data_IF_119954251581
#
_entry.id   IF_119954251581
#
_cell.length_a   1.000
_cell.length_b   1.000
_cell.length_c   1.000
_cell.angle_alpha   90.00
_cell.angle_beta   90.00
_cell.angle_gamma   90.00
#
_symmetry.space_group_name_H-M   'P 1'
#
loop_
_entity.id
_entity.type
_entity.pdbx_description
1 polymer ?
#
# COMPACT_ATOMS: atom_id res chain seq x y z
N UNK A 1 -7.76 -2.64 -5.49
CA UNK A 1 -9.08 -2.32 -4.76
C UNK A 1 -10.63 -3.08 -5.14
N UNK A 2 -10.70 -3.54 -6.44
CA UNK A 2 -11.67 -4.51 -6.56
C UNK A 2 -11.61 -6.26 -6.45
N UNK A 3 -10.28 -6.54 -6.20
CA UNK A 3 -10.06 -7.51 -5.80
C UNK A 3 -10.29 -8.30 -4.84
N UNK A 4 -9.54 -6.95 -3.78
CA UNK A 4 -10.46 -7.10 -2.10
C UNK A 4 -11.46 -6.71 -1.78
N UNK A 5 -12.21 -6.72 -2.82
CA UNK A 5 -13.96 -6.31 -2.81
C UNK A 5 -14.91 -7.55 -3.07
N UNK A 6 -14.06 -8.13 -3.73
CA UNK A 6 -15.22 -9.26 -4.65
C UNK A 6 -14.18 -10.63 -4.46
N UNK A 7 -12.89 -11.14 -3.20
CA UNK A 7 -12.54 -12.19 -3.36
C UNK A 7 -13.40 -12.81 -1.81
N UNK A 8 -13.96 -14.38 -1.98
CA UNK A 8 -14.38 -15.09 -0.87
C UNK A 8 -13.61 -15.19 0.09
N UNK A 9 -12.22 -14.66 0.06
CA UNK A 9 -11.29 -15.26 1.22
C UNK A 9 -10.03 -14.16 0.71
N UNK A 10 -9.74 -13.42 1.62
CA UNK A 10 -8.95 -12.47 1.74
C UNK A 10 -7.75 -13.16 1.94
N UNK A 11 -7.14 -14.10 3.32
CA UNK A 11 -6.52 -15.11 3.36
C UNK A 11 -5.79 -15.66 2.17
N UNK A 12 -6.57 -16.05 1.24
CA UNK A 12 -6.01 -16.86 0.17
C UNK A 12 -5.84 -15.96 -1.01
N UNK A 13 -6.31 -14.73 -1.17
CA UNK A 13 -6.11 -13.73 -1.90
C UNK A 13 -4.44 -13.05 -1.66
N UNK A 14 -4.34 -13.04 -0.28
CA UNK A 14 -2.97 -12.17 -0.17
C UNK A 14 -1.92 -13.76 0.23
N UNK A 15 -2.39 -14.85 0.25
CA UNK A 15 -1.03 -15.78 0.01
C UNK A 15 -0.91 -15.98 -1.86
N UNK A 16 -2.19 -16.15 -2.21
CA UNK A 16 -1.88 -15.67 -3.80
C UNK A 16 -0.94 -14.86 -4.21
N UNK A 17 -1.53 -13.50 -4.21
CA UNK A 17 -0.14 -11.98 -4.21
C UNK A 17 1.01 -12.63 -3.80
N UNK A 18 1.03 -12.67 -2.76
CA UNK A 18 2.47 -13.14 -1.85
C UNK A 18 3.56 -13.95 -2.52
N UNK A 19 3.09 -15.26 -3.00
CA UNK A 19 3.53 -15.98 -3.90
C UNK A 19 4.33 -15.90 -4.79
N UNK A 20 2.99 -15.07 -5.94
CA UNK A 20 3.50 -14.35 -7.22
C UNK A 20 4.15 -13.34 -7.42
N UNK A 21 4.19 -12.20 -6.03
CA UNK A 21 5.70 -11.80 -5.67
C UNK A 21 6.79 -12.00 -5.97
N UNK A 22 6.92 -13.49 -4.95
CA UNK A 22 8.30 -14.10 -5.08
C UNK A 22 8.45 -14.45 -6.76
N UNK A 23 7.76 -15.16 -7.39
CA UNK A 23 7.46 -15.96 -8.29
C UNK A 23 8.13 -14.65 -9.30
N UNK A 24 7.68 -13.54 -9.32
CA UNK A 24 7.43 -13.06 -10.65
C UNK A 24 8.85 -12.08 -9.79
N UNK A 25 9.45 -11.77 -8.76
CA UNK A 25 10.96 -11.22 -9.13
C UNK A 25 11.66 -12.09 -9.70
N UNK A 26 12.30 -12.87 -9.83
CA UNK A 26 13.42 -13.47 -11.15
C UNK A 26 12.98 -13.03 -12.62
N UNK A 27 11.93 -13.14 -12.74
CA UNK A 27 12.01 -12.32 -14.32
C UNK A 27 11.81 -10.68 -14.37
N UNK A 28 11.58 -10.31 -13.38
CA UNK A 28 11.61 -8.88 -12.79
C UNK A 28 13.13 -8.11 -13.04
N UNK A 29 14.12 -8.71 -12.34
CA UNK A 29 15.35 -8.91 -11.93
C UNK A 29 15.95 -9.16 -13.30
N UNK A 30 15.72 -9.86 -14.16
CA UNK A 30 16.20 -10.68 -15.55
C UNK A 30 16.04 -9.32 -16.63
N UNK A 31 14.83 -8.94 -16.63
CA UNK A 31 14.39 -7.69 -17.51
C UNK A 31 14.80 -6.41 -17.07
N UNK A 32 15.39 -6.26 -15.52
CA UNK A 32 15.38 -4.47 -15.24
C UNK A 32 16.90 -4.63 -14.50
N UNK A 33 17.05 -5.46 -13.62
CA UNK A 33 18.18 -5.58 -12.74
C UNK A 33 19.72 -6.24 -13.48
N UNK A 34 20.48 -5.74 -12.98
CA UNK A 34 21.97 -6.42 -13.17
C UNK A 34 22.54 -7.90 -12.55
N UNK A 35 21.69 -8.15 -11.33
CA UNK A 35 21.65 -9.08 -10.27
C UNK A 35 20.39 -9.31 -10.19
N UNK A 36 20.29 -10.87 -9.49
CA UNK A 36 18.86 -11.27 -9.22
C UNK A 36 19.03 -10.36 -8.01
N UNK A 37 18.20 -9.59 -7.25
CA UNK A 37 18.47 -9.27 -5.87
C UNK A 37 16.98 -8.81 -5.30
N UNK A 38 16.44 -9.50 -4.21
CA UNK A 38 14.74 -9.46 -3.45
C UNK A 38 14.49 -8.29 -2.91
N UNK A 39 15.78 -7.30 -2.79
CA UNK A 39 15.57 -6.47 -1.74
C UNK A 39 15.99 -5.12 -2.85
N UNK A 40 16.32 -4.98 -3.72
CA UNK A 40 16.60 -3.63 -4.41
C UNK A 40 15.46 -3.98 -5.65
N UNK A 41 13.96 -2.73 -6.23
CA UNK A 41 13.33 -2.71 -6.67
C UNK A 41 12.55 -3.66 -7.23
N UNK A 42 11.37 -4.11 -6.07
CA UNK A 42 10.67 -5.39 -5.94
C UNK A 42 9.95 -4.92 -7.04
N UNK A 43 9.01 -5.93 -7.73
CA UNK A 43 7.85 -6.26 -9.05
C UNK A 43 6.69 -5.36 -8.25
N UNK A 44 5.38 -5.47 -9.09
CA UNK A 44 4.11 -4.91 -8.48
C UNK A 44 3.48 -5.88 -7.84
N UNK A 45 3.86 -6.45 -7.81
CA UNK A 45 2.80 -7.80 -6.92
C UNK A 45 3.45 -7.42 -5.34
N UNK A 46 4.36 -7.12 -4.67
CA UNK A 46 4.64 -6.18 -3.42
C UNK A 46 3.50 -5.43 -3.19
N UNK A 47 3.69 -4.42 -4.33
CA UNK A 47 2.97 -3.06 -3.98
C UNK A 47 1.38 -3.64 -3.74
N UNK A 48 1.13 -4.51 -4.61
CA UNK A 48 -0.42 -5.22 -4.58
C UNK A 48 -0.62 -6.22 -3.22
N UNK A 49 0.40 -6.77 -3.07
CA UNK A 49 0.44 -7.79 -1.48
C UNK A 49 -0.11 -6.66 -0.36
N UNK A 50 1.13 -5.85 -0.07
CA UNK A 50 1.07 -4.46 0.86
C UNK A 50 -0.58 -3.73 0.81
N UNK A 51 -1.01 -3.39 0.15
CA UNK A 51 -2.07 -2.61 -0.05
C UNK A 51 -3.20 -3.73 0.14
N UNK A 52 -3.13 -5.04 -0.63
CA UNK A 52 -4.60 -5.82 0.19
C UNK A 52 -4.24 -6.33 1.58
N UNK A 53 -3.05 -6.26 2.07
CA UNK A 53 -2.34 -6.49 3.48
C UNK A 53 -2.78 -5.20 4.69
N UNK A 54 -3.01 -3.75 3.89
CA UNK A 54 -3.78 -2.96 4.47
C UNK A 54 -5.12 -2.59 4.65
N UNK A 55 -5.48 -3.58 3.26
CA UNK A 55 -7.33 -3.13 3.67
C UNK A 55 -7.45 -4.54 4.39
N UNK A 56 -7.27 -5.82 4.72
CA UNK A 56 -7.41 -6.81 5.29
C UNK A 56 -7.38 -5.70 6.63
N UNK A 57 -6.03 -5.67 7.48
CA UNK A 57 -5.43 -4.98 8.83
C UNK A 57 -6.88 -4.46 8.92
N UNK A 58 -7.63 -3.00 8.10
CA UNK A 58 -8.28 -1.91 8.47
C UNK A 58 -9.82 -2.74 8.68
N UNK A 59 -10.09 -3.77 7.63
CA UNK A 59 -11.36 -4.38 8.07
C UNK A 59 -11.36 -5.17 8.88
N UNK A 60 -10.34 -6.24 9.58
CA UNK A 60 -10.46 -6.60 10.68
C UNK A 60 -10.51 -5.97 11.56
N UNK A 61 -9.85 -4.79 12.35
CA UNK A 61 -9.84 -4.32 13.11
C UNK A 61 -11.32 -3.38 12.89
N UNK A 62 -11.35 -2.99 12.08
CA UNK A 62 -12.91 -1.94 12.10
C UNK A 62 -14.01 -2.98 12.72
N UNK A 63 -13.85 -4.33 12.46
CA UNK A 63 -14.79 -5.21 12.95
C UNK A 63 -14.96 -5.37 14.69
N UNK A 64 -13.80 -5.02 15.26
CA UNK A 64 -13.46 -5.03 16.46
C UNK A 64 -14.07 -4.40 17.28
N UNK A 65 -13.69 -4.88 18.98
CA UNK A 65 -14.19 -4.03 20.14
C UNK A 65 -13.40 -2.90 20.34
N UNK A 66 -13.55 -1.76 20.93
CA UNK A 66 -12.54 -1.19 20.82
C UNK A 66 -11.63 -1.19 21.55
N UNK A 67 -11.16 -1.99 23.01
CA UNK A 67 -10.30 -2.33 23.49
C UNK A 67 -9.66 -3.23 22.56
N UNK A 68 -9.79 -4.16 21.31
CA UNK A 68 -8.81 -4.85 20.48
C UNK A 68 -8.37 -3.89 19.84
N UNK A 69 -8.93 -2.96 19.20
CA UNK A 69 -8.10 -1.96 18.32
C UNK A 69 -7.48 -1.08 19.08
N UNK A 70 -7.13 -0.67 20.07
CA UNK A 70 -6.18 -0.29 21.26
C UNK A 70 -5.32 -1.07 20.95
N UNK A 71 -5.67 -2.47 21.41
CA UNK A 71 -4.12 -3.38 21.70
C UNK A 71 -3.36 -3.59 20.41
N UNK A 72 -3.75 -3.85 19.22
CA UNK A 72 -3.51 -4.37 17.80
C UNK A 72 -3.08 -2.51 17.48
N UNK A 73 -3.60 -1.50 17.78
CA UNK A 73 -2.50 -0.45 17.47
C UNK A 73 -1.69 -0.26 18.20
N UNK A 74 -1.15 -0.64 19.64
CA UNK A 74 -0.43 -0.59 20.26
C UNK A 74 1.16 -1.10 19.80
N UNK A 75 0.22 -2.65 19.28
CA UNK A 75 0.96 -4.14 19.00
C UNK A 75 1.73 -3.13 17.60
N UNK A 76 1.03 -2.26 16.67
CA UNK A 76 1.94 -1.88 15.40
C UNK A 76 2.56 -0.67 15.73
N UNK A 77 2.84 0.51 16.88
CA UNK A 77 2.98 0.67 16.97
C UNK A 77 4.61 0.73 18.09
N UNK A 78 5.05 -0.61 18.50
CA UNK A 78 5.80 -1.09 18.91
C UNK A 78 6.37 -2.14 17.71
N UNK A 79 5.78 -2.33 16.35
CA UNK A 79 6.56 -2.73 15.35
C UNK A 79 7.45 -1.39 13.98
N UNK A 80 6.54 -0.88 14.50
CA UNK A 80 6.94 0.77 14.05
C UNK A 80 8.62 1.05 14.84
N UNK A 81 8.49 0.89 16.05
CA UNK A 81 9.78 1.19 16.95
C UNK A 81 10.55 0.18 16.60
N UNK A 82 10.45 -0.92 16.53
CA UNK A 82 11.29 -1.80 16.47
C UNK A 82 11.62 -1.79 14.36
N UNK A 83 10.96 -1.42 14.20
CA UNK A 83 11.67 -1.20 12.45
C UNK A 83 12.36 0.29 12.22
N UNK A 84 11.70 1.24 13.38
CA UNK A 84 12.73 2.38 13.49
C UNK A 84 14.45 1.96 13.95
N UNK A 85 14.75 1.00 15.12
CA UNK A 85 15.68 0.59 15.65
C UNK A 85 16.14 -0.01 14.68
N UNK A 86 15.84 -0.95 13.93
CA UNK A 86 16.47 -1.87 12.75
C UNK A 86 17.07 -1.20 11.62
N UNK A 87 16.40 0.35 11.34
CA UNK A 87 16.74 1.08 9.84
C UNK A 87 17.94 1.72 10.02
N UNK A 88 17.96 2.20 11.59
CA UNK A 88 18.66 3.45 12.04
C UNK A 88 20.36 2.19 12.28
N UNK A 89 20.13 1.05 12.95
CA UNK A 89 21.21 0.18 13.16
C UNK A 89 22.04 0.33 11.44
N UNK A 90 20.86 -0.28 10.74
CA UNK A 90 22.11 -0.56 9.16
C UNK A 90 21.96 0.61 8.29
N UNK A 91 21.00 1.53 8.31
CA UNK A 91 21.85 3.06 7.48
C UNK A 91 22.33 3.90 8.22
N UNK A 92 22.37 3.95 9.73
CA UNK A 92 23.22 4.57 10.35
C UNK A 92 22.76 6.19 10.31
N UNK A 93 21.66 6.57 9.15
CA UNK A 93 21.04 7.75 9.70
C UNK A 93 20.18 7.80 10.95
N UNK A 94 20.25 8.98 11.20
CA UNK A 94 19.63 9.83 12.17
C UNK A 94 18.09 10.37 11.95
N UNK A 95 18.58 11.60 11.09
CA UNK A 95 16.97 11.97 11.03
C UNK A 95 15.81 11.48 10.44
N UNK A 96 15.71 10.86 9.88
CA UNK A 96 14.41 9.58 9.40
C UNK A 96 14.10 9.26 10.89
N UNK A 97 14.59 8.99 11.50
CA UNK A 97 14.50 8.02 12.39
C UNK A 97 14.01 9.22 13.65
N UNK A 98 14.12 10.53 14.03
CA UNK A 98 13.91 11.22 14.57
C UNK A 98 12.18 11.73 14.61
N UNK A 99 11.74 11.43 13.13
CA UNK A 99 10.57 12.41 12.87
C UNK A 99 9.75 10.92 13.04
N UNK A 100 9.88 9.33 12.83
CA UNK A 100 9.41 8.00 13.64
C UNK A 100 9.08 8.22 14.64
N UNK A 101 10.02 8.42 15.63
CA UNK A 101 9.69 8.08 16.90
C UNK A 101 8.98 9.07 17.74
N UNK A 102 8.77 10.16 16.80
CA UNK A 102 8.09 11.87 17.17
C UNK A 102 6.48 11.01 16.84
N UNK A 103 6.35 10.43 16.02
CA UNK A 103 5.37 9.75 15.57
C UNK A 103 4.81 8.64 16.64
N UNK A 104 5.90 7.90 16.79
CA UNK A 104 5.37 6.92 18.05
C UNK A 104 4.84 7.34 19.04
N UNK A 105 5.56 8.20 19.72
CA UNK A 105 5.52 8.44 20.87
C UNK A 105 3.83 9.34 21.05
N UNK A 106 3.92 10.38 19.91
CA UNK A 106 2.41 10.74 19.91
C UNK A 106 1.39 10.17 19.37
N UNK A 107 1.38 8.73 19.09
CA UNK A 107 0.73 7.81 19.03
C UNK A 107 0.46 6.84 20.49
N UNK A 108 1.26 6.77 20.81
CA UNK A 108 1.44 6.37 22.61
C UNK A 108 0.31 7.22 23.22
N UNK A 109 0.82 8.61 23.03
CA UNK A 109 -0.16 9.33 23.83
C UNK A 109 -1.53 9.81 23.35
N UNK A 110 -2.03 9.66 22.07
CA UNK A 110 -3.10 9.05 21.97
C UNK A 110 -4.08 7.99 21.88
N UNK A 111 -3.24 7.19 22.12
CA UNK A 111 -3.96 5.81 22.57
C UNK A 111 -4.34 5.39 24.44
N UNK A 112 -3.28 6.14 24.93
CA UNK A 112 -3.32 6.45 26.89
C UNK A 112 -4.52 7.42 26.55
N UNK A 113 -4.86 8.44 26.18
CA UNK A 113 -5.62 9.35 25.99
C UNK A 113 -7.28 9.08 25.86
N UNK A 114 -6.64 7.51 24.86
CA UNK A 114 -8.33 7.19 24.53
C UNK A 114 -8.81 6.19 25.73
N UNK A 115 -7.86 5.13 26.18
CA UNK A 115 -8.37 4.98 26.86
C UNK A 115 -8.97 5.34 27.97
N UNK A 116 -7.82 6.11 28.83
CA UNK A 116 -9.03 6.89 29.70
C UNK A 116 -9.99 7.66 29.31
N UNK A 117 -10.14 8.46 28.14
CA UNK A 117 -11.40 8.86 27.99
C UNK A 117 -13.02 7.85 27.80
N UNK A 118 -12.36 6.97 27.40
CA UNK A 118 -13.34 5.82 26.78
C UNK A 118 -13.88 4.85 28.34
N UNK A 119 -13.52 5.11 29.28
CA UNK A 119 -13.95 4.89 30.99
C UNK A 119 -15.23 5.54 31.37
N UNK A 120 -15.38 6.41 30.72
CA UNK A 120 -16.40 7.49 30.74
C UNK A 120 -17.33 8.00 29.23
N UNK A 121 -17.38 6.96 28.56
CA UNK A 121 -18.07 7.76 27.17
C UNK A 121 -18.86 6.37 26.18
N UNK A 122 -19.22 5.53 27.31
CA UNK A 122 -20.03 3.91 26.62
C UNK A 122 -21.42 4.11 25.80
N UNK A 123 -21.46 5.90 25.70
CA UNK A 123 -22.50 6.18 25.05
C UNK A 123 -22.82 7.40 23.97
N UNK A 124 -21.21 7.85 23.36
CA UNK A 124 -21.82 8.25 22.29
C UNK A 124 -21.15 8.12 20.67
N UNK A 125 -22.24 7.89 19.99
CA UNK A 125 -21.96 7.42 18.58
C UNK A 125 -21.26 7.76 17.50
N UNK A 126 -20.55 8.97 18.02
CA UNK A 126 -19.62 9.21 17.13
C UNK A 126 -17.68 9.77 17.26
N UNK A 127 -17.74 8.75 18.06
CA UNK A 127 -15.60 8.82 18.06
C UNK A 127 -15.02 8.76 16.81
N UNK A 128 -14.59 10.30 16.32
CA UNK A 128 -13.92 10.57 15.11
C UNK A 128 -12.59 9.33 15.33
N UNK A 129 -11.53 9.47 16.81
CA UNK A 129 -10.56 8.41 16.97
C UNK A 129 -11.16 7.11 16.79
N UNK A 130 -12.27 6.37 17.17
CA UNK A 130 -12.03 4.95 16.98
C UNK A 130 -12.70 4.52 15.29
N UNK A 131 -12.58 5.68 14.70
CA UNK A 131 -12.36 5.55 12.81
C UNK A 131 -10.85 5.82 12.62
N UNK A 132 -10.32 6.35 13.26
CA UNK A 132 -8.85 6.40 12.38
C UNK A 132 -7.43 5.17 13.30
N UNK A 133 -8.03 4.76 14.32
CA UNK A 133 -7.02 3.44 14.62
C UNK A 133 -6.98 2.46 13.60
N UNK A 134 -7.98 2.39 12.86
CA UNK A 134 -7.90 1.11 11.93
C UNK A 134 -7.33 1.21 10.75
N UNK A 135 -7.08 3.11 10.53
CA UNK A 135 -5.99 3.55 9.43
C UNK A 135 -4.74 3.91 10.24
N UNK A 136 -4.63 3.88 11.13
CA UNK A 136 -3.33 3.95 11.83
C UNK A 136 -2.66 2.62 11.97
N UNK A 137 -3.38 1.84 12.14
CA UNK A 137 -2.74 0.36 12.09
C UNK A 137 -2.07 -0.03 10.80
N UNK A 138 -2.75 0.52 9.48
CA UNK A 138 -1.97 0.26 8.07
C UNK A 138 -0.09 0.82 8.02
N UNK A 139 -0.06 2.06 9.06
CA UNK A 139 1.13 2.78 8.86
C UNK A 139 2.29 1.44 8.61
N UNK A 140 2.62 0.15 9.44
CA UNK A 140 3.93 -0.59 9.14
C UNK A 140 3.87 -1.33 7.94
N UNK A 141 2.84 -0.96 6.77
CA UNK A 141 2.86 -1.68 5.51
C UNK A 141 3.36 -0.53 4.60
N UNK A 142 2.82 0.76 4.89
CA UNK A 142 3.43 1.86 4.36
C UNK A 142 4.81 2.13 4.35
N UNK A 143 5.17 1.54 5.64
CA UNK A 143 6.61 1.75 5.99
C UNK A 143 7.60 0.72 5.85
N UNK A 144 7.19 -0.59 5.38
CA UNK A 144 7.52 -1.70 4.78
C UNK A 144 7.81 -1.32 2.94
N UNK A 145 6.27 -0.72 2.33
CA UNK A 145 6.76 -0.72 0.84
C UNK A 145 8.01 0.18 0.33
N UNK A 146 8.24 1.45 1.42
CA UNK A 146 9.53 2.20 1.41
C UNK A 146 10.71 1.75 1.31
N UNK A 147 10.36 0.58 2.65
CA UNK A 147 11.78 -0.10 2.83
C UNK A 147 12.02 -1.22 2.12
N UNK A 148 11.26 -1.56 1.23
CA UNK A 148 11.47 -3.17 0.18
C UNK A 148 11.62 -2.23 -1.49
N UNK A 149 11.59 -1.26 -1.34
CA UNK A 149 11.70 -0.23 -2.77
C UNK A 149 10.90 -0.65 -3.50
N UNK A 150 9.58 -1.23 -3.14
CA UNK A 150 8.48 -1.56 -3.85
C UNK A 150 7.77 -0.51 -5.77
N UNK A 151 7.91 -1.47 -6.94
CA UNK A 151 7.02 -0.29 -7.59
C UNK A 151 6.38 -0.16 -7.35
N UNK A 152 5.97 1.70 -7.88
CA UNK A 152 5.16 2.56 -7.36
C UNK A 152 5.20 3.26 -5.76
N UNK A 153 6.13 2.26 -4.69
CA UNK A 153 6.09 2.56 -3.38
C UNK A 153 5.10 2.86 -2.63
N UNK A 154 5.26 3.82 -1.71
CA UNK A 154 4.07 4.51 -0.78
C UNK A 154 2.86 4.81 -1.53
N UNK A 155 3.18 5.64 -2.61
CA UNK A 155 2.13 5.91 -3.81
C UNK A 155 1.02 4.91 -4.12
N UNK A 156 1.29 3.51 -4.75
CA UNK A 156 0.44 2.58 -5.14
C UNK A 156 0.28 1.85 -3.84
N UNK A 157 0.56 1.97 -3.14
CA UNK A 157 -0.10 1.51 -1.31
C UNK A 157 -1.73 2.37 -1.35
N UNK A 158 -0.98 3.61 -1.45
CA UNK A 158 -1.78 4.78 -0.98
C UNK A 158 -3.25 4.62 -1.75
N UNK A 159 -2.85 4.60 -3.12
CA UNK A 159 -3.67 4.81 -4.23
C UNK A 159 -5.01 3.52 -4.33
N UNK A 160 -3.90 2.48 -3.91
CA UNK A 160 -5.14 0.89 -3.54
C UNK A 160 -5.88 1.24 -3.03
N UNK A 161 -5.14 1.51 -1.73
CA UNK A 161 -6.12 1.66 -0.05
C UNK A 161 -7.15 2.67 0.02
N UNK A 162 -6.96 3.83 -0.54
CA UNK A 162 -7.84 4.58 -0.94
C UNK A 162 -9.14 4.11 -2.08
N UNK A 163 -8.36 3.40 -3.32
CA UNK A 163 -9.90 3.34 -3.92
C UNK A 163 -10.50 1.89 -3.71
N UNK A 164 -10.26 1.49 -2.44
CA UNK A 164 -10.56 0.27 -1.81
C UNK A 164 -12.03 1.45 -1.25
N UNK A 165 -11.79 2.06 0.08
CA UNK A 165 -12.46 2.63 0.23
C UNK A 165 -13.35 3.59 -0.08
N UNK A 166 -13.08 4.30 -1.99
CA UNK A 166 -14.16 4.86 -2.21
C UNK A 166 -15.14 4.26 -2.57
N UNK A 167 -16.45 5.06 -2.01
CA UNK A 167 -17.90 4.80 -2.19
C UNK A 167 -18.44 5.00 -3.60
N UNK A 168 -17.60 5.54 -4.58
CA UNK A 168 -18.28 5.81 -5.63
C UNK A 168 -16.82 5.87 -7.15
N UNK A 169 -17.72 5.36 -8.34
CA UNK A 169 -16.42 5.67 -9.61
C UNK A 169 -16.04 7.16 -9.68
N UNK A 170 -16.93 8.49 -8.80
CA UNK A 170 -16.68 9.60 -9.10
C UNK A 170 -15.22 10.12 -8.11
N UNK A 171 -15.53 9.61 -6.78
CA UNK A 171 -14.43 9.56 -5.45
C UNK A 171 -13.61 8.60 -5.86
N UNK A 172 -13.12 7.59 -6.70
CA UNK A 172 -12.28 6.92 -7.13
C UNK A 172 -11.50 7.81 -8.44
N UNK A 173 -12.11 8.31 -9.36
CA UNK A 173 -11.68 8.99 -9.88
C UNK A 173 -10.52 10.31 -9.71
N UNK A 174 -11.27 11.25 -8.58
CA UNK A 174 -11.02 12.08 -7.69
C UNK A 174 -9.51 11.63 -6.98
N UNK A 175 -9.48 10.59 -6.66
CA UNK A 175 -8.25 9.55 -5.60
C UNK A 175 -7.26 9.70 -6.77
N UNK A 176 -7.62 9.35 -8.19
CA UNK A 176 -6.44 8.77 -8.72
C UNK A 176 -6.15 10.11 -9.13
N UNK A 177 -7.06 10.89 -9.40
CA UNK A 177 -6.18 12.48 -10.07
C UNK A 177 -5.29 13.11 -8.60
N UNK A 178 -5.62 13.12 -7.62
CA UNK A 178 -5.29 13.87 -6.75
C UNK A 178 -3.33 13.33 -6.22
N UNK A 179 -3.92 11.30 -6.02
CA UNK A 179 -2.55 10.84 -6.32
C UNK A 179 -1.34 10.98 -7.60
N UNK A 180 -1.84 10.98 -8.94
CA UNK A 180 -0.96 10.45 -9.61
C UNK A 180 -0.49 12.02 -9.93
N UNK A 181 -1.24 13.03 -9.70
CA UNK A 181 -0.53 14.04 -10.19
C UNK A 181 0.81 14.59 -9.46
N UNK A 182 0.88 14.44 -8.08
CA UNK A 182 1.91 14.98 -7.39
C UNK A 182 3.03 13.75 -7.77
N UNK A 183 2.63 12.25 -7.76
CA UNK A 183 3.36 11.00 -7.80
C UNK A 183 4.95 11.75 -9.65
N UNK A 184 3.77 11.73 -10.27
CA UNK A 184 4.66 12.23 -11.63
C UNK A 184 4.88 13.77 -11.46
N UNK A 185 4.78 14.69 -11.09
CA UNK A 185 4.83 16.15 -11.19
C UNK A 185 6.44 16.32 -10.05
N UNK A 186 6.41 15.27 -8.84
CA UNK A 186 7.78 15.60 -8.11
C UNK A 186 8.95 14.63 -9.73
N UNK A 187 8.65 14.10 -10.31
CA UNK A 187 9.53 13.38 -11.34
C UNK A 187 9.87 14.46 -12.26
N UNK A 188 8.82 15.29 -12.54
CA UNK A 188 9.12 16.80 -13.72
C UNK A 188 9.92 17.63 -12.47
N UNK A 189 9.53 17.56 -11.41
CA UNK A 189 10.47 18.76 -10.81
C UNK A 189 12.10 18.58 -10.29
N UNK A 190 12.13 17.21 -10.25
CA UNK A 190 13.60 17.15 -10.11
C UNK A 190 14.66 16.89 -11.16
N UNK A 191 13.62 16.23 -12.70
CA UNK A 191 14.22 16.46 -13.55
C UNK A 191 14.16 17.38 -14.66
N UNK A 192 15.02 17.59 -15.50
CA UNK A 192 14.42 19.15 -16.22
C UNK A 192 13.49 18.35 -17.03
N UNK A 193 12.24 19.15 -16.97
CA UNK A 193 10.78 18.82 -17.73
C UNK A 193 11.02 17.73 -19.34
N UNK A 194 10.81 16.69 -18.74
CA UNK A 194 11.30 15.37 -20.24
C UNK A 194 10.04 15.38 -20.91
N UNK A 195 10.10 15.37 -22.12
CA UNK A 195 8.77 14.90 -23.00
C UNK A 195 8.50 13.61 -22.35
N UNK A 196 9.18 12.68 -21.91
CA UNK A 196 8.91 11.30 -21.54
C UNK A 196 8.33 11.24 -20.02
N UNK A 197 8.35 12.26 -18.98
CA UNK A 197 7.77 12.60 -17.33
C UNK A 197 6.28 12.97 -17.83
N UNK A 198 6.30 13.81 -18.79
CA UNK A 198 4.80 14.21 -19.38
C UNK A 198 3.86 13.33 -20.12
N UNK A 199 5.01 12.33 -20.86
CA UNK A 199 3.62 11.39 -21.79
C UNK A 199 3.12 10.24 -20.41
N UNK A 200 4.20 10.10 -19.89
CA UNK A 200 3.90 8.70 -19.00
C UNK A 200 2.68 9.78 -18.28
N UNK A 201 2.65 10.92 -17.10
CA UNK A 201 1.48 11.86 -16.77
C UNK A 201 0.28 11.49 -17.47
N UNK A 202 0.31 11.75 -18.65
CA UNK A 202 -0.89 11.73 -19.88
C UNK A 202 -1.56 10.40 -19.43
N UNK A 203 -0.54 9.16 -20.15
CA UNK A 203 -0.97 8.01 -19.97
C UNK A 203 -1.31 7.23 -18.55
N UNK A 204 -1.10 7.78 -17.27
CA UNK A 204 -1.70 7.55 -16.42
C UNK A 204 -2.96 8.50 -15.92
N UNK A 205 -2.99 9.19 -16.29
CA UNK A 205 -4.31 10.03 -16.08
C UNK A 205 -5.48 9.55 -16.93
N UNK A 206 -4.86 8.93 -18.35
CA UNK A 206 -6.08 7.99 -19.28
C UNK A 206 -5.94 6.67 -18.21
N UNK A 207 -5.82 6.00 -17.44
CA UNK A 207 -6.33 5.36 -16.78
C UNK A 207 -7.51 5.83 -15.88
N UNK A 208 -7.56 6.64 -15.81
CA UNK A 208 -9.51 7.26 -14.70
C UNK A 208 -10.35 6.97 -16.11
N UNK A 209 -10.07 7.23 -17.61
CA UNK A 209 -11.40 6.83 -18.33
C UNK A 209 -12.22 5.49 -17.70
N UNK A 210 -10.88 4.60 -18.07
CA UNK A 210 -10.92 3.04 -18.00
C UNK A 210 -11.50 2.91 -16.63
N UNK A 211 -11.36 3.63 -15.22
CA UNK A 211 -12.35 3.29 -13.86
C UNK A 211 -13.22 4.07 -13.98
N UNK A 212 -13.94 5.31 -14.96
CA UNK A 212 -14.98 5.59 -15.13
C UNK A 212 -15.69 4.99 -16.07
N UNK A 213 -15.49 3.99 -16.59
CA UNK A 213 -16.30 3.19 -17.90
C UNK A 213 -16.55 1.49 -16.81
N UNK A 214 -16.15 1.84 -15.71
CA UNK A 214 -16.26 0.27 -15.09
C UNK A 214 -17.04 -0.05 -14.77
N UNK A 215 -17.67 -0.95 -14.83
CA UNK A 215 -19.54 -1.57 -14.66
C UNK A 215 -19.86 -2.13 -13.32
N UNK A 216 -18.62 -2.74 -12.96
CA UNK A 216 -18.46 -3.50 -11.51
C UNK A 216 -18.86 -4.32 -11.47
N UNK A 217 -19.11 -4.98 -12.77
CA UNK A 217 -19.06 -6.82 -13.28
C UNK A 217 -18.22 -7.90 -13.05
N UNK A 218 -18.44 -8.50 -12.42
CA UNK A 218 -16.96 -9.31 -12.36
C UNK A 218 -16.43 -9.97 -13.29
N UNK A 219 -15.42 -10.22 -13.31
CA UNK A 219 -14.43 -10.32 -14.59
C UNK A 219 -14.55 -12.21 -14.85
N UNK A 220 -13.86 -12.16 -15.41
CA UNK A 220 -13.68 -13.77 -16.19
C UNK A 220 -12.90 -14.84 -14.66
N UNK A 221 -13.42 -15.95 -14.46
CA UNK A 221 -13.35 -16.79 -13.33
C UNK A 221 -12.23 -17.38 -13.69
N UNK A 222 -11.21 -17.27 -14.59
CA UNK A 222 -9.79 -17.79 -14.96
C UNK A 222 -8.67 -16.86 -13.99
N UNK A 223 -8.58 -16.73 -12.91
CA UNK A 223 -8.02 -15.58 -12.11
C UNK A 223 -6.35 -16.12 -12.31
N UNK A 224 -6.03 -17.34 -13.02
CA UNK A 224 -4.74 -17.80 -12.95
C UNK A 224 -3.90 -17.22 -13.72
N UNK A 225 -4.43 -16.93 -14.78
CA UNK A 225 -4.37 -16.18 -16.46
C UNK A 225 -3.36 -15.11 -16.18
N UNK A 226 -4.24 -14.16 -15.35
CA UNK A 226 -4.11 -13.28 -15.12
C UNK A 226 -2.83 -12.73 -13.62
N UNK A 227 -2.45 -13.53 -12.88
CA UNK A 227 -1.39 -13.97 -12.16
C UNK A 227 -0.26 -14.77 -12.84
N UNK A 228 -0.21 -15.09 -13.95
CA UNK A 228 0.66 -15.51 -14.25
C UNK A 228 0.84 -14.80 -15.73
N UNK A 229 0.09 -13.56 -16.03
CA UNK A 229 0.56 -12.93 -17.56
C UNK A 229 1.56 -11.86 -17.08
N UNK A 230 1.70 -11.46 -15.70
CA UNK A 230 2.48 -10.60 -15.27
C UNK A 230 4.05 -11.19 -15.38
N UNK A 231 4.24 -12.15 -14.74
CA UNK A 231 5.97 -12.83 -14.48
C UNK A 231 6.17 -13.36 -16.03
N UNK A 232 4.99 -13.96 -16.90
CA UNK A 232 5.50 -14.27 -18.72
C UNK A 232 6.05 -13.09 -19.46
N UNK A 233 5.01 -12.41 -18.94
CA UNK A 233 5.00 -11.36 -19.94
C UNK A 233 6.73 -10.34 -19.90
N UNK A 234 7.21 -10.11 -18.82
CA UNK A 234 8.36 -9.46 -18.39
C UNK A 234 9.62 -10.90 -18.88
N UNK A 235 9.12 -11.86 -18.46
CA UNK A 235 9.95 -12.90 -18.85
C UNK A 235 10.64 -12.89 -20.49
N UNK A 236 9.25 -13.22 -21.34
CA UNK A 236 9.32 -12.69 -22.76
C UNK A 236 10.79 -11.69 -22.81
N UNK A 237 10.11 -10.50 -22.72
CA UNK A 237 11.26 -9.22 -22.26
C UNK A 237 12.79 -9.18 -21.84
N UNK A 238 12.37 -10.00 -21.38
CA UNK A 238 13.98 -10.41 -20.89
C UNK A 238 14.89 -10.99 -21.35
N UNK A 239 14.25 -12.37 -22.22
CA UNK A 239 14.75 -13.02 -23.11
C UNK A 239 15.04 -12.38 -24.38
N UNK A 240 14.09 -11.56 -24.74
CA UNK A 240 14.58 -10.27 -26.17
C UNK A 240 15.56 -9.06 -25.90
N UNK A 241 15.65 -9.11 -24.40
CA UNK A 241 16.99 -7.93 -24.38
C UNK A 241 18.01 -8.71 -23.98
N UNK A 242 18.38 -9.93 -24.06
CA UNK A 242 19.63 -10.78 -23.89
C UNK A 242 20.14 -11.06 -25.34
#
# INVERSE_FOLDING_TARGET
AQGCKHTHSMERYLLGLGIFALISEIPYDLAFGNSINFLDQTNIFYTLFLSAACVYIYDSIKKQKTMIQLIVFAVCLLFLFMEWILLTFITGERLPSLALMFSYVMGMIISCAHIFKHHEIANSKSNILINIFPILSTLPAFLLASFIDCDYGIWGVALISLLYLAKSIKISAVIMAVLLVPYYGQHIYSNVVSFEAIRNMCFSLLSILFVCLYNGQHGSKKKWIYYWAYPLHILFFAILRC
#
